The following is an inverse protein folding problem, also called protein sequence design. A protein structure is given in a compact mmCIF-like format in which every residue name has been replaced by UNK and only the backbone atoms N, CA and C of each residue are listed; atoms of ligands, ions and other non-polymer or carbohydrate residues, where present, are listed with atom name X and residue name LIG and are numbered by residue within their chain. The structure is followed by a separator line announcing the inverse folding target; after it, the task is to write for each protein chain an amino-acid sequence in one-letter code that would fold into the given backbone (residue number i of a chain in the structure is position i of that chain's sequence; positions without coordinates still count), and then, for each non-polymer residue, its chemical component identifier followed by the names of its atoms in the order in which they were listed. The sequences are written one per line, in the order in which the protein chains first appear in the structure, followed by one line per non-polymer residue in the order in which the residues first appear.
data_IF_779187053550
#
_entry.id   IF_779187053550
#
_cell.length_a   1.000
_cell.length_b   1.000
_cell.length_c   1.000
_cell.angle_alpha   90.00
_cell.angle_beta   90.00
_cell.angle_gamma   90.00
#
_symmetry.space_group_name_H-M   'P 1'
#
loop_
_entity.id
_entity.type
_entity.pdbx_description
1 polymer ?
#
# COMPACT_ATOMS: atom_id res chain seq x y z
N UNK A 1 19.95 8.28 3.09
CA UNK A 1 21.39 8.34 2.38
C UNK A 1 21.23 6.67 1.97
N UNK A 2 21.63 6.63 0.68
CA UNK A 2 21.90 5.22 -0.03
C UNK A 2 22.98 4.25 0.08
N UNK A 3 24.10 5.15 -0.16
CA UNK A 3 25.28 4.68 0.54
C UNK A 3 26.22 5.08 1.51
N UNK A 4 26.84 4.89 2.52
CA UNK A 4 27.59 5.04 3.48
C UNK A 4 28.60 4.84 3.29
N UNK A 5 30.06 5.10 3.10
CA UNK A 5 31.44 5.12 3.25
C UNK A 5 31.68 4.78 4.77
N UNK A 6 32.34 3.81 5.00
CA UNK A 6 33.07 3.55 6.72
C UNK A 6 34.61 3.75 6.38
N UNK A 7 35.30 4.54 7.14
CA UNK A 7 36.87 4.03 7.49
C UNK A 7 36.81 3.35 9.02
N UNK A 8 37.01 2.01 9.36
CA UNK A 8 36.99 2.17 10.66
C UNK A 8 38.77 1.82 11.14
N UNK A 9 39.59 2.71 10.56
CA UNK A 9 41.08 2.78 11.18
C UNK A 9 41.03 3.66 12.44
N UNK A 10 39.86 3.99 13.16
CA UNK A 10 40.30 4.30 14.60
C UNK A 10 39.76 3.42 15.40
N UNK A 11 39.13 2.46 15.12
CA UNK A 11 38.37 1.31 15.76
C UNK A 11 39.42 0.03 16.29
N UNK A 12 39.68 0.07 17.43
CA UNK A 12 40.57 -1.05 18.16
C UNK A 12 40.14 -2.44 18.27
N UNK A 13 38.58 -2.46 18.11
CA UNK A 13 38.22 -4.23 17.96
C UNK A 13 37.40 -4.28 16.84
N UNK A 14 37.41 -5.16 16.31
CA UNK A 14 36.06 -6.05 15.56
C UNK A 14 34.81 -5.98 16.04
N UNK A 15 34.54 -5.74 17.60
CA UNK A 15 33.13 -5.70 18.09
C UNK A 15 32.99 -4.11 18.26
N UNK A 16 34.00 -2.92 18.35
CA UNK A 16 33.49 -1.57 18.05
C UNK A 16 33.09 -1.50 16.70
N UNK A 17 34.00 -2.44 15.45
CA UNK A 17 33.33 -2.06 14.30
C UNK A 17 31.70 -2.61 14.18
N UNK A 18 31.40 -3.66 14.63
CA UNK A 18 30.37 -4.20 14.73
C UNK A 18 29.09 -3.27 14.70
N UNK A 19 29.38 -2.94 16.47
CA UNK A 19 28.48 -1.95 16.82
C UNK A 19 28.03 -0.60 15.62
N UNK A 20 29.58 0.22 15.45
CA UNK A 20 29.40 1.11 14.09
C UNK A 20 28.60 0.66 13.10
N UNK A 21 28.76 -0.30 12.56
CA UNK A 21 28.40 -0.93 11.32
C UNK A 21 26.47 -1.19 11.40
N UNK A 22 26.23 -1.71 13.05
CA UNK A 22 24.59 -1.54 13.37
C UNK A 22 24.53 -0.36 13.47
N UNK A 23 24.95 1.08 13.69
CA UNK A 23 24.36 1.97 13.61
C UNK A 23 24.16 3.13 12.60
N UNK A 24 25.16 2.45 11.41
CA UNK A 24 24.81 3.05 10.09
C UNK A 24 23.64 2.07 9.32
N UNK A 25 23.75 0.93 9.34
CA UNK A 25 22.15 0.28 8.64
C UNK A 25 21.04 1.12 9.35
N UNK A 26 20.97 1.65 10.29
CA UNK A 26 19.72 2.97 10.81
C UNK A 26 19.91 4.27 9.47
N UNK A 27 20.26 4.33 9.11
CA UNK A 27 21.15 5.64 8.13
C UNK A 27 21.27 5.26 6.61
N UNK A 28 21.65 4.13 6.27
CA UNK A 28 21.98 3.91 4.57
C UNK A 28 21.41 1.94 4.58
N UNK A 29 21.08 2.52 2.93
CA UNK A 29 21.17 0.97 2.47
C UNK A 29 22.17 -0.10 2.11
N UNK A 30 22.92 0.61 2.11
CA UNK A 30 24.19 -0.03 1.49
C UNK A 30 25.36 0.93 2.38
N UNK A 31 26.19 -0.12 3.07
CA UNK A 31 27.46 -0.05 3.72
C UNK A 31 28.83 -0.16 2.97
N UNK A 32 29.77 0.61 2.41
CA UNK A 32 31.35 0.38 2.09
C UNK A 32 32.16 0.49 3.29
N UNK A 33 32.70 -1.15 3.63
CA UNK A 33 33.94 -0.75 3.93
C UNK A 33 35.39 -0.21 3.77
N UNK A 34 36.50 0.68 4.14
CA UNK A 34 37.69 0.33 3.36
C UNK A 34 38.43 0.52 4.57
N UNK A 35 39.38 -0.42 4.71
CA UNK A 35 39.85 -0.94 5.90
C UNK A 35 41.07 -2.34 5.32
N UNK A 36 41.98 -2.06 6.26
CA UNK A 36 43.05 -3.19 6.21
C UNK A 36 42.14 -4.66 6.62
N UNK A 37 41.49 -4.64 7.51
CA UNK A 37 41.03 -5.78 7.71
C UNK A 37 40.17 -6.29 6.71
N UNK A 38 39.63 -6.02 5.74
CA UNK A 38 39.11 -5.86 4.89
C UNK A 38 39.59 -6.78 3.65
N UNK A 39 40.75 -6.96 3.97
CA UNK A 39 42.10 -7.88 3.11
C UNK A 39 41.80 -9.45 3.89
N UNK A 40 41.81 -9.81 4.85
CA UNK A 40 41.44 -10.65 5.50
C UNK A 40 40.01 -11.69 4.80
N UNK A 41 40.23 -13.21 4.59
CA UNK A 41 38.72 -13.19 4.33
C UNK A 41 37.84 -13.88 5.34
N UNK A 42 38.36 -14.14 6.62
CA UNK A 42 37.40 -14.56 8.31
C UNK A 42 36.61 -13.10 8.13
N UNK A 43 37.17 -12.06 8.42
CA UNK A 43 36.72 -10.80 8.52
C UNK A 43 35.90 -10.30 7.37
N UNK A 44 36.06 -10.72 5.77
CA UNK A 44 35.24 -10.68 4.97
C UNK A 44 33.68 -11.03 5.36
N UNK A 45 33.59 -12.16 5.88
CA UNK A 45 32.91 -12.87 6.38
C UNK A 45 31.84 -12.70 7.66
N UNK A 46 32.47 -11.87 8.55
CA UNK A 46 31.60 -11.16 9.66
C UNK A 46 31.51 -10.32 9.21
N UNK A 47 32.07 -9.48 8.42
CA UNK A 47 31.37 -8.09 7.93
C UNK A 47 30.29 -8.06 7.12
N UNK A 48 30.26 -9.45 6.23
CA UNK A 48 28.50 -9.37 5.53
C UNK A 48 27.43 -9.60 6.05
N UNK A 49 28.36 -10.99 6.91
CA UNK A 49 27.04 -11.12 8.04
C UNK A 49 26.18 -9.68 9.08
N UNK A 50 27.08 -8.72 8.96
CA UNK A 50 26.72 -7.34 9.57
C UNK A 50 25.71 -6.48 8.86
N UNK A 51 26.51 -7.18 7.45
CA UNK A 51 25.09 -6.35 6.31
C UNK A 51 26.25 -5.47 6.17
N UNK A 52 27.48 -5.49 5.69
CA UNK A 52 28.32 -4.44 4.57
C UNK A 52 27.95 -4.90 3.67
N UNK A 53 27.70 -4.35 2.36
CA UNK A 53 27.22 -4.25 0.99
C UNK A 53 28.82 -4.82 0.16
N UNK A 54 29.70 -3.94 0.39
CA UNK A 54 31.20 -3.59 -0.26
C UNK A 54 32.63 -3.24 0.67
N UNK A 55 33.30 -4.30 0.63
CA UNK A 55 34.65 -4.01 1.31
C UNK A 55 35.70 -3.85 0.45
N UNK A 56 36.27 -3.21 0.16
CA UNK A 56 38.46 -2.67 0.08
C UNK A 56 39.11 -2.69 0.99
N UNK A 57 39.95 -3.55 0.58
CA UNK A 57 41.15 -3.81 1.39
C UNK A 57 42.59 -2.01 1.30
N UNK A 58 42.68 -2.02 2.23
CA UNK A 58 43.82 -0.91 2.06
C UNK A 58 45.49 -1.32 2.21
N UNK A 59 46.12 -0.82 1.39
CA UNK A 59 46.06 0.57 0.30
C UNK A 59 44.61 0.21 -0.82
N UNK A 60 43.99 0.85 -1.02
CA UNK A 60 43.09 1.01 -1.96
C UNK A 60 43.43 1.85 -3.23
N UNK A 61 43.51 1.21 -4.15
CA UNK A 61 44.05 2.43 -5.40
C UNK A 61 42.34 3.22 -5.71
N UNK A 62 42.88 4.41 -6.55
CA UNK A 62 41.36 4.86 -6.60
C UNK A 62 40.53 4.46 -8.14
N UNK A 63 41.03 3.65 -8.50
CA UNK A 63 40.43 2.31 -9.76
C UNK A 63 39.93 1.90 -8.81
N UNK A 64 39.86 0.59 -7.99
CA UNK A 64 39.07 -0.33 -7.43
C UNK A 64 38.27 0.62 -6.29
N UNK A 65 38.80 1.99 -6.09
CA UNK A 65 37.61 2.84 -5.43
C UNK A 65 36.43 2.87 -5.64
N UNK A 66 36.95 3.97 -7.25
CA UNK A 66 35.40 4.01 -8.29
C UNK A 66 35.39 2.74 -8.93
N UNK A 67 35.66 1.47 -9.26
CA UNK A 67 34.83 0.95 -9.42
C UNK A 67 33.70 0.21 -8.44
N UNK A 68 34.23 -0.20 -7.48
CA UNK A 68 33.15 -0.08 -6.39
C UNK A 68 32.22 0.71 -5.69
N UNK A 69 32.00 2.06 -5.99
CA UNK A 69 31.26 3.03 -6.39
C UNK A 69 30.56 2.97 -7.12
N UNK A 70 30.88 2.78 -8.69
CA UNK A 70 30.14 2.11 -9.83
C UNK A 70 29.49 1.45 -9.42
N UNK A 71 29.59 -0.17 -9.18
CA UNK A 71 28.84 -0.95 -8.89
C UNK A 71 27.89 -0.96 -7.90
N UNK A 72 28.29 0.18 -6.44
CA UNK A 72 26.49 0.22 -5.67
C UNK A 72 25.87 1.36 -6.46
N UNK A 73 26.13 1.74 -7.07
CA UNK A 73 25.13 2.83 -8.11
C UNK A 73 24.51 2.23 -8.70
N UNK A 74 24.99 0.92 -10.08
CA UNK A 74 24.71 0.51 -10.60
C UNK A 74 23.22 -0.19 -10.01
N UNK A 75 23.82 -1.14 -8.85
CA UNK A 75 22.74 -2.20 -8.06
C UNK A 75 21.83 -0.65 -7.41
N UNK A 76 21.46 0.32 -6.75
CA UNK A 76 21.04 1.02 -6.41
C UNK A 76 19.92 1.49 -7.64
N UNK A 77 20.70 1.68 -8.93
CA UNK A 77 19.82 2.31 -9.72
C UNK A 77 18.79 0.65 -10.06
N UNK A 78 19.23 0.01 -10.12
CA UNK A 78 18.72 -1.34 -10.56
C UNK A 78 16.85 -1.70 -9.50
N UNK A 79 17.76 -1.69 -8.37
CA UNK A 79 16.34 -1.56 -6.95
C UNK A 79 15.45 -0.51 -7.17
N UNK A 80 15.90 0.59 -7.30
CA UNK A 80 14.84 1.80 -7.89
C UNK A 80 13.71 1.70 -9.09
N UNK A 81 14.54 1.13 -10.27
CA UNK A 81 14.06 0.95 -11.30
C UNK A 81 13.10 -0.50 -11.19
N UNK A 82 13.18 -1.84 -10.60
CA UNK A 82 12.66 -2.20 -10.50
C UNK A 82 11.20 -2.10 -9.32
N UNK A 83 11.71 -1.34 -7.95
CA UNK A 83 10.51 -0.92 -7.26
C UNK A 83 9.28 -0.30 -7.90
N UNK A 84 9.75 0.73 -8.93
CA UNK A 84 9.35 1.85 -9.57
C UNK A 84 8.18 0.97 -10.76
N UNK A 85 8.74 0.16 -11.16
CA UNK A 85 8.56 -0.87 -12.45
C UNK A 85 7.47 -1.41 -11.53
N UNK A 86 7.49 -2.01 -10.41
CA UNK A 86 6.08 -2.79 -9.34
C UNK A 86 5.02 -1.46 -8.70
N UNK A 87 5.38 -0.47 -8.34
CA UNK A 87 4.60 0.12 -7.81
C UNK A 87 3.75 0.62 -9.21
N UNK A 88 4.68 0.77 -10.67
CA UNK A 88 3.39 1.15 -11.68
C UNK A 88 2.61 -0.05 -11.71
N UNK A 89 3.32 -0.97 -11.59
CA UNK A 89 2.04 -2.25 -12.00
C UNK A 89 1.20 -2.38 -11.43
N UNK A 90 1.47 -1.89 -9.62
CA UNK A 90 0.45 -2.37 -8.45
C UNK A 90 -0.73 -1.37 -8.55
N UNK A 91 -0.02 -0.40 -8.88
CA UNK A 91 -1.02 1.44 -8.64
C UNK A 91 -2.26 1.63 -10.34
N UNK A 92 -3.05 2.17 -9.67
CA UNK A 92 -4.19 2.52 -10.37
C UNK A 92 -3.52 4.31 -10.76
N UNK A 93 -3.50 4.12 -12.15
CA UNK A 93 -2.89 5.58 -12.93
C UNK A 93 -3.58 7.13 -12.74
N UNK A 94 -5.04 6.75 -12.38
CA UNK A 94 -5.89 7.88 -12.25
C UNK A 94 -5.67 8.04 -10.93
N UNK A 95 -5.76 7.48 -10.11
CA UNK A 95 -6.83 7.50 -8.24
C UNK A 95 -4.94 7.35 -7.76
N UNK A 96 -4.19 6.64 -8.08
CA UNK A 96 -2.91 6.21 -7.29
C UNK A 96 -2.97 5.35 -6.40
N UNK A 97 -4.36 4.70 -5.93
CA UNK A 97 -4.65 3.95 -5.27
C UNK A 97 -3.65 2.46 -5.85
N UNK A 98 -3.77 0.97 -4.86
CA UNK A 98 -4.25 -0.02 -5.59
C UNK A 98 -4.98 -0.61 -7.26
N UNK A 99 -4.27 -0.88 -8.01
CA UNK A 99 -5.03 -1.41 -8.90
C UNK A 99 -6.00 -2.97 -8.41
N UNK A 100 -6.51 -3.72 -8.56
CA UNK A 100 -7.14 -4.72 -9.00
C UNK A 100 -6.50 -6.01 -8.49
N UNK A 101 -5.06 -6.22 -9.47
CA UNK A 101 -4.23 -7.22 -9.10
C UNK A 101 -3.46 -7.00 -8.04
N UNK A 102 -3.48 -5.91 -7.32
CA UNK A 102 -2.89 -5.85 -6.18
C UNK A 102 -3.77 -5.77 -4.98
N UNK A 103 -5.10 -6.00 -4.64
CA UNK A 103 -5.79 -6.09 -3.97
C UNK A 103 -6.15 -7.43 -4.32
N UNK A 104 -6.02 -8.41 -5.53
CA UNK A 104 -6.14 -9.76 -5.25
C UNK A 104 -4.99 -10.42 -4.08
N UNK A 105 -3.87 -10.43 -4.66
CA UNK A 105 -2.54 -10.35 -4.05
C UNK A 105 -2.94 -10.37 -2.35
N UNK A 106 -3.35 -9.24 -2.57
CA UNK A 106 -3.39 -8.44 -0.66
C UNK A 106 -4.48 -9.83 0.23
N UNK A 107 -5.41 -10.05 -0.45
CA UNK A 107 -7.10 -10.38 0.04
C UNK A 107 -6.11 -12.00 -0.20
N UNK A 108 -5.61 -12.70 -0.40
CA UNK A 108 -4.73 -14.01 -1.08
C UNK A 108 -3.91 -14.41 0.16
N UNK A 109 -2.67 -13.01 0.23
CA UNK A 109 -1.79 -13.29 1.63
C UNK A 109 -3.19 -13.54 2.91
N UNK A 110 -4.22 -12.10 3.03
CA UNK A 110 -4.83 -12.56 4.54
C UNK A 110 -5.15 -13.51 4.30
N UNK A 111 -5.87 -14.39 3.21
CA UNK A 111 -6.61 -15.51 3.86
C UNK A 111 -5.37 -16.89 4.08
N UNK A 112 -4.30 -16.56 3.57
CA UNK A 112 -3.35 -17.56 3.58
C UNK A 112 -2.55 -17.61 5.03
N UNK A 113 -2.57 -16.40 5.92
CA UNK A 113 -2.15 -15.97 7.20
C UNK A 113 -3.79 -16.61 8.12
N UNK A 114 -4.62 -16.40 7.77
CA UNK A 114 -5.34 -16.59 9.01
C UNK A 114 -5.44 -17.68 9.66
N UNK A 115 -5.42 -19.12 9.19
CA UNK A 115 -5.37 -19.99 9.80
C UNK A 115 -4.46 -19.96 11.04
N UNK A 116 -3.55 -19.20 11.17
CA UNK A 116 -2.42 -18.83 12.21
C UNK A 116 -2.71 -17.67 13.11
N UNK A 117 -3.11 -16.33 12.42
CA UNK A 117 -3.41 -15.53 12.95
C UNK A 117 -4.94 -15.63 14.01
N UNK A 118 -5.74 -16.20 13.27
CA UNK A 118 -7.56 -16.10 12.84
C UNK A 118 -8.11 -14.57 13.46
N UNK A 119 -7.30 -14.11 12.94
CA UNK A 119 -7.46 -12.40 13.48
C UNK A 119 -8.82 -11.93 11.91
N UNK A 120 -9.67 -11.34 11.80
CA UNK A 120 -10.94 -11.24 11.36
C UNK A 120 -10.22 -10.05 9.85
N UNK A 121 -11.01 -10.31 8.79
CA UNK A 121 -11.26 -9.18 7.88
C UNK A 121 -12.17 -8.35 7.47
N UNK A 122 -12.37 -7.33 7.29
CA UNK A 122 -12.79 -6.58 6.70
C UNK A 122 -12.99 -6.17 5.04
N UNK A 123 -14.21 -6.69 4.03
CA UNK A 123 -13.87 -5.80 3.15
C UNK A 123 -15.40 -4.54 2.50
N UNK A 124 -15.43 -3.75 2.42
CA UNK A 124 -15.76 -2.59 1.96
C UNK A 124 -16.19 -2.56 0.57
N UNK A 125 -16.88 -2.67 -0.22
CA UNK A 125 -16.87 -2.20 -1.85
C UNK A 125 -17.67 -1.11 -1.64
N UNK A 126 -17.22 0.09 -2.62
CA UNK A 126 -18.10 1.17 -2.97
C UNK A 126 -18.54 1.56 -4.73
N UNK A 127 -19.06 2.42 -4.49
CA UNK A 127 -19.88 2.76 -6.10
C UNK A 127 -20.26 4.31 -5.64
N UNK A 128 -19.49 5.35 -6.98
CA UNK A 128 -20.41 6.53 -6.99
C UNK A 128 -21.57 6.57 -7.73
N UNK A 129 -22.62 7.21 -6.81
CA UNK A 129 -24.12 7.19 -6.87
C UNK A 129 -24.00 8.38 -8.27
N UNK A 130 -24.83 7.49 -9.48
CA UNK A 130 -25.27 8.65 -10.53
C UNK A 130 -24.05 8.62 -11.37
N UNK A 131 -22.94 8.18 -10.98
CA UNK A 131 -21.43 8.28 -12.21
C UNK A 131 -21.55 8.91 -13.25
N UNK A 132 -22.39 7.74 -14.25
CA UNK A 132 -22.83 7.81 -15.49
C UNK A 132 -23.84 9.38 -15.72
N UNK A 133 -24.63 10.06 -14.98
CA UNK A 133 -25.08 10.94 -14.99
C UNK A 133 -23.91 12.28 -14.81
N UNK A 134 -22.82 12.29 -14.01
CA UNK A 134 -22.16 13.28 -13.56
C UNK A 134 -20.89 13.39 -15.22
N UNK A 135 -20.76 11.82 -15.77
CA UNK A 135 -20.21 12.18 -16.83
C UNK A 135 -20.96 12.40 -18.21
N UNK A 136 -22.21 12.18 -18.36
CA UNK A 136 -22.91 12.54 -19.59
C UNK A 136 -23.05 13.95 -19.40
N UNK A 137 -23.06 14.76 -18.04
CA UNK A 137 -23.54 16.24 -18.19
C UNK A 137 -22.26 17.07 -18.47
N UNK A 138 -21.52 16.28 -17.30
CA UNK A 138 -20.08 17.30 -17.43
C UNK A 138 -18.41 16.77 -18.35
N UNK A 139 -19.15 15.81 -19.18
CA UNK A 139 -17.72 14.81 -19.65
C UNK A 139 -16.74 13.83 -18.61
N UNK A 140 -16.25 13.09 -19.30
CA UNK A 140 -15.10 11.85 -18.84
C UNK A 140 -14.20 12.89 -18.08
N UNK A 141 -13.66 13.78 -18.31
CA UNK A 141 -12.52 14.65 -17.87
C UNK A 141 -12.95 15.27 -16.14
N UNK A 142 -14.02 15.39 -16.37
CA UNK A 142 -14.76 16.13 -14.59
C UNK A 142 -14.57 14.82 -14.23
N UNK A 143 -14.84 13.16 -14.72
CA UNK A 143 -15.61 12.38 -13.99
C UNK A 143 -14.42 11.69 -13.61
N UNK A 144 -13.11 11.78 -14.15
CA UNK A 144 -11.68 11.98 -13.48
C UNK A 144 -11.09 12.64 -12.57
N UNK A 145 -11.63 13.79 -12.72
CA UNK A 145 -11.60 14.42 -11.30
C UNK A 145 -12.43 14.06 -9.81
N UNK A 146 -13.60 13.80 -10.53
CA UNK A 146 -14.18 12.93 -9.24
C UNK A 146 -13.75 11.73 -8.74
N UNK A 147 -13.36 11.07 -9.32
CA UNK A 147 -12.82 9.61 -8.58
C UNK A 147 -11.14 9.79 -8.47
N UNK A 148 -10.42 10.44 -8.75
CA UNK A 148 -9.23 11.49 -8.03
C UNK A 148 -9.38 11.99 -6.64
N UNK A 149 -10.60 13.04 -6.44
CA UNK A 149 -10.93 13.10 -4.98
C UNK A 149 -11.66 12.04 -4.39
N UNK A 150 -12.24 10.88 -4.98
CA UNK A 150 -12.89 9.84 -4.07
C UNK A 150 -11.61 9.25 -3.23
N UNK A 151 -10.74 8.83 -4.43
CA UNK A 151 -9.57 8.21 -3.96
C UNK A 151 -8.83 8.60 -3.12
N UNK A 152 -8.39 10.25 -3.12
CA UNK A 152 -7.53 10.82 -2.19
C UNK A 152 -8.04 10.53 -0.98
N UNK A 153 -9.44 10.16 -0.73
CA UNK A 153 -10.70 10.28 0.66
C UNK A 153 -10.34 9.17 1.31
N UNK A 154 -10.67 8.22 0.50
CA UNK A 154 -10.11 7.14 0.98
C UNK A 154 -8.50 6.98 1.18
N UNK A 155 -7.59 7.34 0.38
CA UNK A 155 -6.16 7.40 0.83
C UNK A 155 -5.73 7.73 2.36
N UNK A 156 -6.39 8.55 2.48
CA UNK A 156 -6.34 9.57 3.54
C UNK A 156 -7.12 9.10 5.00
N UNK A 157 -7.78 8.29 4.75
CA UNK A 157 -8.91 7.58 5.97
C UNK A 157 -8.73 6.23 6.14
N UNK A 158 -7.90 5.52 5.20
CA UNK A 158 -7.19 4.12 5.65
C UNK A 158 -5.85 4.35 6.35
N UNK A 159 -5.89 3.67 7.58
CA UNK A 159 -4.48 3.54 8.15
C UNK A 159 -2.93 2.47 7.77
N UNK A 160 -2.22 2.85 8.03
CA UNK A 160 -0.91 1.66 7.35
C UNK A 160 -1.51 0.43 7.84
N UNK A 161 -1.36 -0.25 6.91
CA UNK A 161 -1.59 -2.05 6.96
C UNK A 161 -3.03 -1.89 5.87
N UNK A 162 -3.98 -1.24 6.39
CA UNK A 162 -5.27 -1.42 5.18
C UNK A 162 -4.67 -1.28 3.81
N UNK A 163 -5.66 -1.54 2.75
CA UNK A 163 -5.48 -1.37 1.29
C UNK A 163 -7.06 -0.71 1.02
N UNK A 164 -6.56 0.70 0.43
CA UNK A 164 -7.56 0.78 -0.61
C UNK A 164 -7.15 1.06 -2.12
N UNK A 165 -8.13 0.24 -2.75
CA UNK A 165 -7.93 -0.06 -4.50
C UNK A 165 -8.99 0.44 -5.05
N UNK A 166 -8.67 0.78 -6.23
CA UNK A 166 -9.74 1.11 -7.39
C UNK A 166 -10.01 -0.14 -8.45
N UNK A 167 -10.90 -0.88 -8.20
CA UNK A 167 -11.71 -2.12 -8.40
C UNK A 167 -12.28 -2.23 -9.90
N UNK A 168 -12.63 -1.08 -10.54
CA UNK A 168 -13.38 -0.98 -11.94
C UNK A 168 -13.79 0.83 -12.34
N UNK A 169 -14.48 1.27 -12.89
CA UNK A 169 -14.55 1.80 -13.78
C UNK A 169 -14.73 3.12 -11.99
N UNK A 170 -16.11 2.60 -11.92
CA UNK A 170 -16.55 4.07 -10.48
C UNK A 170 -16.43 3.01 -9.26
N UNK A 171 -15.67 2.03 -9.48
CA UNK A 171 -15.82 1.16 -8.24
C UNK A 171 -14.71 1.32 -7.25
N UNK A 172 -14.52 1.21 -6.03
CA UNK A 172 -13.31 1.28 -5.06
C UNK A 172 -13.59 -0.49 -4.23
N UNK A 173 -12.37 -0.47 -3.73
CA UNK A 173 -12.34 -1.90 -2.44
C UNK A 173 -11.35 -1.08 -1.34
N UNK A 174 -12.27 -1.18 0.03
CA UNK A 174 -11.38 -0.86 0.74
C UNK A 174 -10.69 -2.26 1.96
N UNK A 175 -10.16 -3.09 1.86
CA UNK A 175 -9.93 -4.19 3.13
C UNK A 175 -9.19 -3.63 4.18
N UNK A 176 -9.44 -4.18 5.47
CA UNK A 176 -9.26 -3.40 6.74
C UNK A 176 -9.06 -4.86 7.49
N UNK A 177 -7.46 -5.24 7.58
CA UNK A 177 -6.92 -6.04 7.96
C UNK A 177 -7.29 -6.03 9.48
N UNK A 178 -7.57 -7.45 10.46
CA UNK A 178 -7.78 -7.60 11.96
C UNK A 178 -9.15 -6.35 12.16
N UNK A 179 -10.07 -6.70 11.81
CA UNK A 179 -10.87 -5.89 11.68
C UNK A 179 -12.52 -6.10 11.80
N UNK A 180 -13.11 -6.23 12.39
CA UNK A 180 -14.73 -7.04 12.71
C UNK A 180 -16.04 -6.33 12.10
N UNK A 181 -16.91 -6.63 11.74
CA UNK A 181 -18.03 -5.82 11.31
C UNK A 181 -18.78 -4.52 12.02
N UNK A 182 -18.62 -4.55 13.29
CA UNK A 182 -18.86 -3.87 13.75
C UNK A 182 -17.69 -2.00 13.10
N UNK A 183 -16.42 -2.01 13.43
CA UNK A 183 -15.56 -1.58 13.33
C UNK A 183 -15.64 -1.45 11.35
N UNK A 184 -15.43 -1.83 11.22
CA UNK A 184 -15.65 -2.19 9.11
C UNK A 184 -17.08 -1.16 9.49
N UNK A 185 -17.78 -1.37 9.54
CA UNK A 185 -19.29 0.10 9.34
C UNK A 185 -19.19 1.17 9.73
N UNK A 186 -18.71 1.47 11.24
CA UNK A 186 -17.83 2.51 11.62
C UNK A 186 -17.07 3.78 10.60
N UNK A 187 -16.02 2.86 9.75
CA UNK A 187 -15.39 3.11 9.04
C UNK A 187 -16.08 3.52 7.86
N UNK A 188 -16.99 2.45 7.35
CA UNK A 188 -17.83 2.74 6.17
C UNK A 188 -18.47 3.99 6.15
N UNK A 189 -19.27 4.16 6.99
CA UNK A 189 -19.90 5.34 7.81
C UNK A 189 -18.94 6.67 7.73
N UNK A 190 -17.64 6.85 7.85
CA UNK A 190 -16.86 7.95 7.68
C UNK A 190 -16.57 8.29 6.45
N UNK A 191 -16.65 6.99 5.98
CA UNK A 191 -15.66 7.25 4.63
C UNK A 191 -17.21 8.04 3.65
N UNK A 192 -18.33 6.93 3.84
CA UNK A 192 -19.62 7.70 3.20
C UNK A 192 -19.83 9.31 3.36
N UNK A 193 -19.87 9.62 4.91
CA UNK A 193 -19.76 10.98 4.84
C UNK A 193 -19.02 11.77 4.89
N UNK A 194 -17.86 11.61 4.66
CA UNK A 194 -16.66 12.21 3.88
C UNK A 194 -16.60 12.13 2.44
N UNK A 195 -17.70 11.30 1.78
CA UNK A 195 -17.52 11.80 -0.18
C UNK A 195 -18.65 12.59 -0.35
N UNK A 196 -19.71 12.24 0.91
CA UNK A 196 -21.07 13.52 0.65
C UNK A 196 -20.67 14.78 0.69
N UNK A 197 -19.56 15.35 1.79
CA UNK A 197 -19.12 16.56 2.17
C UNK A 197 -18.07 17.36 1.38
N UNK A 198 -17.69 15.93 0.58
CA UNK A 198 -16.25 16.91 -0.25
C UNK A 198 -16.78 17.63 -0.83
N UNK A 199 -16.00 19.00 -1.78
CA UNK A 199 -16.41 19.71 -2.42
C UNK A 199 -16.19 19.57 -3.65
N UNK A 200 -16.90 18.87 -4.59
CA UNK A 200 -17.02 18.20 -6.07
C UNK A 200 -17.51 19.27 -7.13
N UNK A 201 -17.01 19.50 -7.81
CA UNK A 201 -17.57 20.92 -8.92
C UNK A 201 -18.68 20.16 -9.31
N UNK A 202 -19.71 20.91 -9.51
CA UNK A 202 -21.21 21.05 -10.24
C UNK A 202 -21.68 19.73 -9.38
N UNK A 203 -21.51 19.25 -8.32
CA UNK A 203 -22.12 18.24 -7.32
C UNK A 203 -23.38 18.69 -6.85
N UNK A 204 -24.56 19.82 -7.27
CA UNK A 204 -25.49 20.32 -6.74
C UNK A 204 -26.56 20.10 -8.01
N UNK A 205 -25.72 19.65 -9.00
CA UNK A 205 -26.64 19.64 -10.09
C UNK A 205 -27.33 17.67 -10.17
N UNK A 206 -26.48 16.99 -9.39
CA UNK A 206 -26.41 15.75 -9.25
C UNK A 206 -28.43 14.80 -8.54
N UNK A 207 -29.20 14.48 -9.42
CA UNK A 207 -29.98 13.49 -8.68
C UNK A 207 -30.26 13.89 -7.08
N UNK A 208 -29.60 13.76 -6.47
CA UNK A 208 -29.54 13.22 -4.96
C UNK A 208 -29.13 15.03 -4.46
N UNK A 209 -28.89 16.10 -4.91
CA UNK A 209 -27.85 17.42 -5.01
C UNK A 209 -26.64 17.49 -4.65
N UNK A 210 -25.77 16.18 -4.14
CA UNK A 210 -25.02 16.00 -3.86
C UNK A 210 -24.04 14.87 -4.56
N UNK A 211 -23.05 14.73 -4.93
CA UNK A 211 -21.90 13.63 -5.98
C UNK A 211 -21.97 12.75 -4.21
N UNK A 212 -22.44 11.40 -4.25
CA UNK A 212 -22.70 10.54 -2.60
C UNK A 212 -22.15 9.04 -3.51
N UNK A 213 -21.64 8.33 -2.56
CA UNK A 213 -21.30 7.11 -2.31
C UNK A 213 -21.81 5.92 -2.04
N UNK A 214 -22.47 5.11 -2.72
CA UNK A 214 -23.02 3.48 -1.71
C UNK A 214 -22.15 2.74 -1.26
N UNK A 215 -22.10 2.12 -0.35
CA UNK A 215 -20.90 0.99 0.66
C UNK A 215 -21.89 -0.49 1.08
N UNK A 216 -21.05 -0.94 0.53
CA UNK A 216 -21.36 -2.88 1.07
C UNK A 216 -20.09 -3.32 1.43
N UNK A 217 -20.30 -3.70 3.12
CA UNK A 217 -19.23 -4.68 3.89
C UNK A 217 -19.70 -5.91 4.45
N UNK A 218 -18.89 -6.46 3.98
CA UNK A 218 -18.64 -7.90 4.38
C UNK A 218 -17.51 -8.69 5.37
N UNK A 219 -17.44 -9.30 6.12
CA UNK A 219 -16.40 -9.65 7.03
C UNK A 219 -15.86 -11.14 6.98
N UNK A 220 -14.77 -11.40 6.86
CA UNK A 220 -14.19 -12.65 6.92
C UNK A 220 -13.81 -12.89 8.45
N UNK A 221 -14.02 -14.32 8.73
CA UNK A 221 -15.19 -15.20 8.54
C UNK A 221 -16.36 -15.68 8.51
N UNK A 222 -17.09 -14.45 8.72
CA UNK A 222 -18.28 -14.01 9.79
C UNK A 222 -19.20 -14.31 8.60
N UNK A 223 -19.13 -13.56 7.73
CA UNK A 223 -19.75 -13.75 6.52
C UNK A 223 -19.64 -14.74 5.71
N UNK A 224 -18.23 -14.94 5.50
CA UNK A 224 -18.10 -16.07 4.40
C UNK A 224 -16.91 -16.68 5.13
N UNK A 225 -16.72 -17.89 4.53
CA UNK A 225 -15.19 -18.21 5.04
C UNK A 225 -14.56 -18.55 3.33
N UNK A 226 -14.81 -17.71 2.18
CA UNK A 226 -14.27 -18.21 1.07
C UNK A 226 -13.94 -16.59 0.48
N UNK A 227 -13.34 -16.34 -0.33
CA UNK A 227 -13.15 -14.58 -0.77
C UNK A 227 -13.99 -14.22 -1.76
N UNK A 228 -14.04 -15.20 -2.73
CA UNK A 228 -15.07 -14.70 -4.51
C UNK A 228 -16.14 -14.67 -3.67
N UNK A 229 -17.14 -15.37 -2.25
CA UNK A 229 -18.64 -15.23 -1.62
C UNK A 229 -18.06 -14.31 -0.96
N UNK A 230 -17.08 -13.91 -0.10
CA UNK A 230 -17.35 -12.51 0.59
C UNK A 230 -17.52 -11.38 -0.27
N UNK A 231 -16.34 -11.40 -1.82
CA UNK A 231 -16.80 -9.94 -2.39
C UNK A 231 -18.17 -10.03 -2.87
N UNK A 232 -18.79 -11.21 -3.45
CA UNK A 232 -20.31 -11.27 -3.87
C UNK A 232 -21.22 -10.51 -2.35
N UNK A 233 -20.74 -10.82 -1.41
CA UNK A 233 -21.78 -10.63 -0.34
C UNK A 233 -21.82 -8.91 -0.22
N UNK A 234 -20.59 -8.46 -0.32
CA UNK A 234 -20.20 -7.13 -0.30
C UNK A 234 -21.07 -6.28 -1.41
N UNK A 235 -21.47 -7.20 -2.20
CA UNK A 235 -21.59 -6.57 -3.64
C UNK A 235 -23.21 -6.35 -3.61
N UNK A 236 -23.82 -7.89 -3.43
CA UNK A 236 -24.62 -7.99 -3.29
C UNK A 236 -25.68 -6.82 -2.26
N UNK A 237 -24.89 -6.34 -0.80
CA UNK A 237 -25.01 -5.24 -0.16
C UNK A 237 -24.89 -3.61 -0.95
N UNK A 238 -23.73 -3.69 -1.45
CA UNK A 238 -23.99 -2.62 -2.37
C UNK A 238 -25.07 -2.61 -3.34
N UNK A 239 -25.56 -3.15 -4.24
CA UNK A 239 -26.84 -3.44 -4.66
C UNK A 239 -27.99 -2.97 -3.95
N UNK A 240 -28.02 -3.58 -2.35
CA UNK A 240 -29.31 -3.57 -1.82
C UNK A 240 -29.61 -1.69 -1.31
N UNK A 241 -27.87 -1.20 -0.97
CA UNK A 241 -27.58 -0.01 -1.05
C UNK A 241 -28.29 1.26 -1.66
N UNK A 242 -28.25 0.60 -3.11
CA UNK A 242 -28.36 1.40 -4.43
C UNK A 242 -29.67 1.23 -4.74
N UNK A 243 -30.28 -0.20 -4.20
CA UNK A 243 -32.08 0.37 -4.17
C UNK A 243 -32.89 0.91 -3.14
N UNK A 244 -32.36 1.05 -2.01
CA UNK A 244 -32.43 1.83 -0.85
C UNK A 244 -32.63 3.11 -1.19
N UNK A 245 -31.97 3.72 -1.91
CA UNK A 245 -32.07 5.21 -1.97
C UNK A 245 -30.12 5.91 -2.23
N UNK A 246 -29.25 4.87 -2.21
CA UNK A 246 -28.07 5.21 -2.24
C UNK A 246 -27.53 5.86 -1.12
N UNK A 247 -26.21 6.50 -1.33
CA UNK A 247 -25.37 7.17 -0.16
C UNK A 247 -26.07 6.80 1.13
N UNK A 248 -25.81 5.37 1.01
CA UNK A 248 -25.94 4.28 2.21
C UNK A 248 -25.02 3.62 3.05
N UNK A 249 -24.70 3.06 3.83
CA UNK A 249 -23.68 1.72 4.56
C UNK A 249 -24.73 0.60 4.72
N UNK A 250 -24.20 -0.51 4.00
CA UNK A 250 -25.22 -1.88 4.10
C UNK A 250 -24.03 -2.70 4.56
N UNK A 251 -24.81 -3.66 5.47
CA UNK A 251 -23.26 -4.93 6.31
C UNK A 251 -24.38 -6.30 5.32
N UNK A 252 -23.32 -7.52 5.28
CA UNK A 252 -23.85 -8.36 5.34
C UNK A 252 -24.60 -8.88 6.16
N UNK A 253 -24.02 -8.40 7.37
CA UNK A 253 -25.19 -9.20 8.88
C UNK A 253 -26.43 -8.86 9.11
N UNK A 254 -26.80 -7.34 8.41
CA UNK A 254 -27.79 -6.70 8.13
C UNK A 254 -28.96 -7.21 7.46
N UNK A 255 -28.64 -8.02 6.30
CA UNK A 255 -29.00 -8.51 5.64
C UNK A 255 -29.68 -9.66 5.65
N UNK A 256 -28.99 -10.80 7.25
CA UNK A 256 -29.69 -12.27 7.72
C UNK A 256 -30.81 -11.70 8.31
N UNK A 257 -31.85 -10.69 8.17
CA UNK A 257 -32.39 -10.56 9.37
C UNK A 257 -34.25 -10.96 8.84
#
# INVERSE_FOLDING_TARGET
MDLLIMDPGNYQSMNEIRDAILVAKQQARSIMLVSEFAGDAENRRLLSQWGVSEFLAKPCPDFDFEHALNRQRVIHYRERELKRVEEAADTDRLTGLANRRRLDEFVEALVTLYPEERAPFSLIITDVDNFKHYNDTHGHQMGDVVLARIAGILKKRVRRGDLAARFGGEEFVVILPKCDSGNAMLIAEQLRSAVEEEDIPYQEQQPLGNLTATFGVATFPDDADDVEVLLKKADDCLYHGKEAGRNVVVSASSLRS
#
